data_IF_190789667936
#
_entry.id   IF_190789667936
#
_cell.length_a   1.000
_cell.length_b   1.000
_cell.length_c   1.000
_cell.angle_alpha   90.00
_cell.angle_beta   90.00
_cell.angle_gamma   90.00
#
_symmetry.space_group_name_H-M   'P 1'
#
loop_
_entity.id
_entity.type
_entity.pdbx_description
1 polymer ?
#
# COMPACT_ATOMS: atom_id res chain seq x y z
N UNK A 1 -1.31 -10.70 15.68
CA UNK A 1 0.17 -11.06 16.94
C UNK A 1 -1.36 -11.78 17.91
N UNK A 2 -1.88 -10.65 18.53
CA UNK A 2 -3.34 -11.17 19.87
C UNK A 2 -3.89 -13.00 19.38
N UNK A 3 -3.88 -13.02 17.92
CA UNK A 3 -4.29 -14.51 17.37
C UNK A 3 -3.58 -15.23 17.95
N UNK A 4 -2.21 -15.25 17.60
CA UNK A 4 -1.53 -16.47 17.59
C UNK A 4 -1.20 -16.87 18.96
N UNK A 5 -0.88 -15.86 19.88
CA UNK A 5 -0.59 -16.18 21.42
C UNK A 5 -2.12 -16.35 22.11
N UNK A 6 -3.33 -16.23 21.68
CA UNK A 6 -3.92 -17.16 22.01
C UNK A 6 -4.26 -18.19 21.65
N UNK A 7 -4.04 -18.56 20.35
CA UNK A 7 -3.94 -20.00 19.60
C UNK A 7 -2.80 -20.79 20.67
N UNK A 8 -1.85 -19.85 21.14
CA UNK A 8 -0.88 -20.81 21.75
C UNK A 8 -1.33 -21.09 23.71
N UNK A 9 -2.53 -20.70 23.78
CA UNK A 9 -3.49 -21.20 25.38
C UNK A 9 -2.82 -20.10 26.15
N UNK A 10 -2.19 -18.81 26.04
CA UNK A 10 -1.53 -18.16 27.09
C UNK A 10 -2.93 -17.27 27.90
N UNK A 11 -2.68 -17.23 29.10
CA UNK A 11 -3.72 -16.05 29.57
C UNK A 11 -3.80 -14.78 28.96
N UNK A 12 -4.98 -13.79 29.61
CA UNK A 12 -5.00 -12.71 28.44
C UNK A 12 -3.85 -11.71 29.26
N UNK A 13 -3.49 -11.67 30.65
CA UNK A 13 -2.53 -10.90 30.78
C UNK A 13 -1.29 -10.72 30.16
N UNK A 14 -0.83 -12.22 29.79
CA UNK A 14 0.69 -12.25 29.01
C UNK A 14 0.18 -12.07 27.67
N UNK A 15 -1.17 -12.50 26.77
CA UNK A 15 -1.69 -11.99 25.71
C UNK A 15 -1.21 -10.59 25.52
N UNK A 16 -2.16 -9.67 26.24
CA UNK A 16 -2.06 -7.78 26.05
C UNK A 16 -0.50 -7.99 26.57
N UNK A 17 0.81 -7.86 27.40
CA UNK A 17 1.83 -7.51 27.83
C UNK A 17 2.81 -8.24 26.84
N UNK A 18 3.12 -9.37 26.00
CA UNK A 18 3.81 -10.04 24.72
C UNK A 18 2.51 -9.54 23.43
N UNK A 19 1.99 -9.38 23.57
CA UNK A 19 1.08 -8.79 22.45
C UNK A 19 1.53 -7.39 21.96
N UNK A 20 1.41 -6.94 23.11
CA UNK A 20 2.12 -5.20 22.45
C UNK A 20 3.23 -5.19 22.49
N UNK A 21 4.38 -5.45 23.51
CA UNK A 21 5.62 -5.54 22.77
C UNK A 21 6.29 -6.10 21.69
N UNK A 22 5.44 -7.11 21.07
CA UNK A 22 5.80 -7.78 19.78
C UNK A 22 5.19 -6.42 19.09
N UNK A 23 4.02 -6.25 19.04
CA UNK A 23 3.64 -5.08 18.25
C UNK A 23 4.18 -3.90 17.92
N UNK A 24 5.00 -3.32 18.71
CA UNK A 24 5.56 -2.34 19.15
C UNK A 24 6.67 -2.17 18.33
N UNK A 25 7.87 -3.39 18.67
CA UNK A 25 8.66 -4.13 17.77
C UNK A 25 7.74 -4.27 15.76
N UNK A 26 7.41 -4.41 15.77
CA UNK A 26 7.03 -5.01 14.69
C UNK A 26 6.51 -3.60 13.67
N UNK A 27 5.72 -2.67 14.55
CA UNK A 27 4.97 -1.63 13.82
C UNK A 27 6.50 -0.46 13.58
N UNK A 28 7.19 -0.42 14.40
CA UNK A 28 8.56 0.02 14.31
C UNK A 28 9.68 -0.24 13.29
N UNK A 29 9.62 -1.35 13.03
CA UNK A 29 10.50 -2.01 11.85
C UNK A 29 9.90 -1.73 10.66
N UNK A 30 8.26 -1.99 10.23
CA UNK A 30 7.61 -1.67 9.16
C UNK A 30 8.06 -0.53 8.59
N UNK A 31 8.28 0.60 9.01
CA UNK A 31 8.61 2.04 8.35
C UNK A 31 10.15 2.14 8.03
N UNK A 32 11.00 1.32 8.87
CA UNK A 32 12.63 1.41 8.67
C UNK A 32 12.68 0.98 7.24
N UNK A 33 11.72 -0.84 7.04
CA UNK A 33 11.79 -1.69 5.73
C UNK A 33 12.19 -0.53 4.52
N UNK A 34 10.80 0.20 4.32
CA UNK A 34 10.28 1.07 3.59
C UNK A 34 11.53 2.55 3.04
N UNK A 35 11.62 2.44 4.45
CA UNK A 35 12.54 3.88 4.87
C UNK A 35 13.36 4.48 3.67
N UNK A 36 14.36 3.56 3.27
CA UNK A 36 15.58 3.88 1.94
C UNK A 36 15.10 4.30 0.47
N UNK A 37 13.65 3.97 0.20
CA UNK A 37 13.10 4.43 -0.78
C UNK A 37 11.95 5.60 -0.53
N UNK A 38 11.85 5.74 0.74
CA UNK A 38 10.67 7.05 0.82
C UNK A 38 11.81 8.53 0.90
N UNK A 39 13.23 7.97 1.36
CA UNK A 39 14.04 8.72 1.68
C UNK A 39 14.72 9.04 -0.14
N UNK A 40 14.79 8.49 -0.70
CA UNK A 40 14.93 8.28 -2.32
C UNK A 40 13.73 9.13 -2.76
N UNK A 41 12.73 8.95 -2.73
CA UNK A 41 11.77 9.45 -3.39
C UNK A 41 11.41 10.82 -2.68
N UNK A 42 11.36 11.44 -1.34
CA UNK A 42 10.98 12.64 -0.74
C UNK A 42 12.03 13.69 -0.83
N UNK A 43 13.45 12.81 -0.92
CA UNK A 43 14.64 13.92 -1.08
C UNK A 43 15.00 14.28 -0.06
N UNK A 44 14.45 13.49 1.32
CA UNK A 44 14.81 14.22 2.80
C UNK A 44 14.14 12.68 4.16
N UNK A 45 14.86 13.06 4.98
CA UNK A 45 14.40 11.83 6.18
C UNK A 45 13.41 12.41 7.53
N UNK A 46 12.62 13.55 7.13
CA UNK A 46 11.63 13.99 8.12
C UNK A 46 11.09 13.09 8.65
N UNK A 47 10.22 12.05 7.25
CA UNK A 47 9.36 11.18 8.04
C UNK A 47 9.35 10.42 7.69
N UNK A 48 8.84 9.13 7.96
CA UNK A 48 8.34 7.36 7.43
C UNK A 48 7.09 7.18 6.75
N UNK A 49 6.92 6.38 6.01
CA UNK A 49 5.19 5.39 6.35
C UNK A 49 5.32 4.46 6.91
N UNK A 50 4.16 4.17 7.64
CA UNK A 50 4.06 3.16 8.26
C UNK A 50 2.30 2.82 8.04
N UNK A 51 2.71 1.87 7.43
CA UNK A 51 1.19 0.72 7.08
C UNK A 51 1.43 -0.40 6.94
N UNK A 52 -0.22 -1.11 7.30
CA UNK A 52 0.08 -2.95 7.25
C UNK A 52 0.43 -3.76 6.18
N UNK A 53 1.04 -2.86 4.90
CA UNK A 53 1.30 -3.25 3.46
C UNK A 53 2.42 -3.13 3.29
N UNK A 54 3.35 -2.52 4.10
CA UNK A 54 4.85 -2.13 3.84
C UNK A 54 6.06 -3.28 3.30
N UNK A 55 5.54 -4.48 3.40
CA UNK A 55 6.24 -5.98 3.41
C UNK A 55 5.70 -5.70 1.69
N UNK A 56 4.45 -5.85 1.22
CA UNK A 56 4.27 -6.27 0.37
C UNK A 56 5.08 -4.67 -1.06
N UNK A 57 4.32 -3.46 -0.59
CA UNK A 57 4.79 -2.30 -1.18
C UNK A 57 6.34 -2.29 -1.62
N UNK A 58 7.12 -2.86 -0.64
CA UNK A 58 8.39 -2.20 -0.42
C UNK A 58 9.15 -3.53 -1.26
N UNK A 59 8.16 -4.56 -1.13
CA UNK A 59 8.74 -6.05 -2.32
C UNK A 59 8.52 -5.96 -3.70
N UNK A 60 7.38 -5.21 -4.17
CA UNK A 60 6.98 -4.64 -4.94
C UNK A 60 7.43 -3.69 -6.12
N UNK A 61 8.21 -2.71 -5.15
CA UNK A 61 8.87 -1.45 -5.77
C UNK A 61 10.26 -1.89 -5.81
N UNK A 62 10.48 -3.01 -5.17
CA UNK A 62 12.13 -3.46 -5.49
C UNK A 62 12.05 -4.31 -6.86
N UNK A 63 10.87 -5.16 -6.92
CA UNK A 63 11.13 -6.04 -8.20
C UNK A 63 10.38 -5.40 -9.17
N UNK A 64 9.81 -3.80 -8.69
CA UNK A 64 9.98 -2.76 -10.29
C UNK A 64 11.48 -2.31 -10.49
N UNK A 65 12.13 -2.16 -9.25
CA UNK A 65 13.18 -1.78 -10.16
C UNK A 65 14.20 -2.54 -10.94
N UNK A 66 14.19 -4.09 -10.16
CA UNK A 66 14.76 -5.03 -11.29
C UNK A 66 14.61 -5.37 -13.01
N UNK A 67 13.34 -4.79 -13.25
CA UNK A 67 12.84 -4.74 -14.43
C UNK A 67 12.83 -3.44 -15.04
N UNK A 68 12.49 -2.61 -14.36
CA UNK A 68 11.88 -0.90 -14.56
C UNK A 68 13.35 -0.21 -15.02
N UNK A 69 13.06 1.04 -15.77
CA UNK A 69 14.20 1.84 -16.19
C UNK A 69 14.14 3.14 -15.49
N UNK A 70 15.01 3.53 -15.05
CA UNK A 70 14.55 4.73 -13.85
C UNK A 70 14.82 5.72 -14.66
N UNK A 71 15.51 5.91 -15.89
CA UNK A 71 15.34 7.01 -16.94
C UNK A 71 14.14 7.53 -17.34
N UNK A 72 13.16 6.49 -17.21
CA UNK A 72 11.73 6.76 -17.63
C UNK A 72 10.96 7.06 -16.61
N UNK A 73 10.94 8.17 -16.42
CA UNK A 73 10.07 8.84 -14.82
C UNK A 73 8.70 8.94 -15.56
N UNK A 74 7.80 8.56 -14.69
CA UNK A 74 6.20 8.64 -14.89
C UNK A 74 5.54 10.17 -14.41
N UNK A 75 6.39 10.78 -13.48
CA UNK A 75 6.13 12.20 -12.85
C UNK A 75 7.05 13.21 -14.34
N UNK A 76 7.99 12.48 -14.92
CA UNK A 76 8.87 13.46 -15.91
C UNK A 76 8.96 12.86 -17.40
N UNK A 77 7.28 12.65 -17.94
CA UNK A 77 6.76 12.31 -19.06
C UNK A 77 6.49 13.67 -19.91
N UNK A 78 7.66 13.55 -20.79
CA UNK A 78 7.90 14.59 -22.07
C UNK A 78 6.72 14.36 -23.00
N UNK A 79 5.03 15.24 -23.04
CA UNK A 79 4.22 14.96 -24.00
C UNK A 79 4.64 16.36 -25.06
N UNK A 80 4.18 15.48 -26.14
CA UNK A 80 4.02 16.53 -27.28
C UNK A 80 2.96 17.94 -27.03
N UNK A 81 2.93 18.41 -27.90
CA UNK A 81 2.28 20.17 -27.69
C UNK A 81 0.48 20.15 -27.02
N UNK A 82 0.53 18.83 -28.08
CA UNK A 82 -1.33 18.36 -28.05
C UNK A 82 -1.70 18.08 -26.98
N UNK A 83 -0.82 16.94 -26.47
CA UNK A 83 -0.22 16.47 -24.56
C UNK A 83 -0.90 16.85 -24.15
N UNK A 84 0.06 18.10 -23.91
CA UNK A 84 0.64 18.87 -22.84
C UNK A 84 -0.79 19.40 -21.75
N UNK A 85 -1.69 19.18 -21.67
CA UNK A 85 -2.69 19.79 -20.78
C UNK A 85 -2.62 18.23 -19.96
N UNK A 86 -1.85 16.78 -20.61
CA UNK A 86 -1.61 15.65 -19.41
C UNK A 86 -0.97 15.76 -18.03
N UNK A 87 -0.46 17.00 -18.19
CA UNK A 87 0.60 17.49 -17.16
C UNK A 87 -0.35 18.12 -15.97
N UNK A 88 -1.11 18.50 -16.26
CA UNK A 88 -2.12 18.58 -15.08
C UNK A 88 -2.25 17.43 -14.33
N UNK A 89 -2.58 17.33 -13.29
CA UNK A 89 -2.51 16.36 -12.23
C UNK A 89 -4.63 15.75 -12.07
N UNK A 90 -4.60 16.93 -12.49
CA UNK A 90 -6.37 16.58 -12.02
C UNK A 90 -6.80 15.90 -13.69
N UNK A 91 -6.60 16.92 -14.24
CA UNK A 91 -6.78 16.21 -15.80
C UNK A 91 -6.34 14.79 -16.01
N UNK A 92 -5.32 14.25 -15.99
CA UNK A 92 -4.89 12.95 -15.92
C UNK A 92 -5.23 12.26 -14.97
N UNK A 93 -5.59 12.51 -14.17
CA UNK A 93 -6.38 11.46 -13.04
C UNK A 93 -7.66 11.31 -13.44
N UNK A 94 -8.48 12.40 -13.85
CA UNK A 94 -9.88 12.41 -14.51
C UNK A 94 -10.07 11.75 -15.72
N UNK A 95 -8.94 11.20 -16.49
CA UNK A 95 -9.19 10.72 -18.11
C UNK A 95 -8.78 9.46 -17.37
N UNK A 96 -7.83 9.45 -16.91
CA UNK A 96 -7.66 7.78 -15.96
C UNK A 96 -8.70 7.19 -15.41
N UNK A 97 -9.38 7.64 -15.03
CA UNK A 97 -10.59 7.40 -14.26
C UNK A 97 -11.67 7.07 -14.75
N UNK A 98 -12.33 8.07 -16.02
CA UNK A 98 -13.06 8.08 -16.77
C UNK A 98 -12.89 6.76 -17.94
N UNK A 99 -11.64 6.22 -18.39
CA UNK A 99 -11.48 5.46 -19.35
C UNK A 99 -12.14 4.14 -18.23
N UNK A 100 -11.40 3.93 -16.83
CA UNK A 100 -11.47 2.96 -16.14
C UNK A 100 -13.21 2.77 -15.90
N UNK A 101 -13.74 3.86 -15.12
CA UNK A 101 -14.90 3.80 -14.90
C UNK A 101 -16.21 3.48 -15.90
N UNK A 102 -15.56 4.04 -17.37
CA UNK A 102 -16.74 3.57 -18.04
C UNK A 102 -16.30 2.19 -18.85
N UNK A 103 -15.28 1.65 -19.01
CA UNK A 103 -14.96 0.41 -19.34
C UNK A 103 -15.32 -0.54 -18.47
N UNK A 104 -15.57 -0.50 -17.16
CA UNK A 104 -16.29 -1.48 -16.33
C UNK A 104 -17.80 -1.52 -16.39
N UNK A 105 -18.71 0.06 -16.82
CA UNK A 105 -19.68 0.33 -17.61
C UNK A 105 -20.23 -0.58 -19.01
N UNK A 106 -19.18 -0.78 -19.46
CA UNK A 106 -19.15 -0.92 -20.74
C UNK A 106 -19.19 -2.52 -20.42
N UNK A 107 -18.29 -2.95 -19.91
CA UNK A 107 -17.96 -4.16 -19.64
C UNK A 107 -19.18 -5.11 -19.19
N UNK A 108 -19.79 -4.02 -17.74
CA UNK A 108 -20.69 -4.59 -16.77
C UNK A 108 -22.42 -4.75 -17.59
N UNK A 109 -22.19 -3.73 -18.68
CA UNK A 109 -23.60 -3.35 -19.17
C UNK A 109 -24.23 -2.36 -18.53
N UNK A 110 -25.84 -2.27 -18.73
CA UNK A 110 -26.30 -0.78 -18.26
C UNK A 110 -27.27 -2.00 -17.10
N UNK A 111 -27.31 -3.14 -17.14
CA UNK A 111 -28.46 -4.11 -16.01
C UNK A 111 -27.65 -3.96 -14.80
N UNK A 112 -25.92 -4.00 -14.91
CA UNK A 112 -25.18 -4.38 -13.65
C UNK A 112 -25.15 -3.03 -12.86
N UNK A 113 -25.25 -1.47 -13.56
CA UNK A 113 -25.14 -0.27 -13.58
C UNK A 113 -26.51 -0.02 -13.23
N UNK A 114 -27.71 -0.16 -13.43
CA UNK A 114 -28.96 0.22 -12.96
C UNK A 114 -29.28 0.22 -11.86
N UNK A 115 -28.68 -0.24 -10.83
CA UNK A 115 -29.59 -0.26 -9.32
C UNK A 115 -28.92 0.59 -8.74
N UNK A 116 -27.35 0.99 -9.32
CA UNK A 116 -27.05 2.26 -8.73
C UNK A 116 -26.96 3.82 -9.20
N UNK A 117 -27.70 3.54 -10.75
CA UNK A 117 -27.64 4.79 -11.35
C UNK A 117 -28.92 5.68 -10.90
N UNK A 118 -29.56 4.67 -9.97
CA UNK A 118 -30.91 5.84 -9.94
C UNK A 118 -31.78 6.27 -11.07
N UNK A 119 -31.90 5.56 -12.18
CA UNK A 119 -32.58 6.08 -13.45
C UNK A 119 -31.89 7.19 -14.26
N UNK A 120 -30.52 7.27 -14.06
CA UNK A 120 -29.45 7.70 -15.13
C UNK A 120 -28.99 6.78 -16.02
N UNK A 121 -28.66 7.27 -16.94
CA UNK A 121 -28.06 6.83 -18.57
C UNK A 121 -26.67 6.31 -17.67
N UNK A 122 -26.47 4.89 -18.01
CA UNK A 122 -25.10 4.10 -17.13
C UNK A 122 -23.70 5.02 -17.26
N UNK A 123 -23.85 5.34 -18.87
CA UNK A 123 -22.44 5.95 -19.19
C UNK A 123 -22.35 7.13 -18.62
N UNK A 124 -23.20 7.80 -18.47
CA UNK A 124 -23.32 8.95 -17.45
C UNK A 124 -22.94 9.30 -16.24
N UNK A 125 -23.60 8.14 -15.36
CA UNK A 125 -23.36 7.90 -14.11
C UNK A 125 -22.02 7.67 -13.86
N UNK A 126 -21.15 7.08 -14.81
CA UNK A 126 -20.04 5.87 -14.26
C UNK A 126 -18.80 7.20 -14.66
N UNK A 127 -19.35 8.46 -15.85
CA UNK A 127 -18.59 9.30 -16.28
C UNK A 127 -18.35 10.29 -14.48
N UNK A 128 -19.68 10.50 -14.09
CA UNK A 128 -20.25 11.46 -13.19
C UNK A 128 -19.12 10.68 -11.74
N UNK A 129 -19.05 9.22 -11.66
CA UNK A 129 -18.57 8.79 -10.49
C UNK A 129 -16.75 8.89 -11.01
N UNK A 130 -16.61 9.22 -11.61
CA UNK A 130 -14.94 9.19 -11.97
C UNK A 130 -15.10 10.21 -12.33
N UNK A 131 -15.01 11.29 -12.17
CA UNK A 131 -14.70 12.96 -11.84
C UNK A 131 -14.96 13.70 -10.36
N UNK A 132 -16.06 12.54 -9.74
CA UNK A 132 -16.15 12.40 -8.11
C UNK A 132 -15.28 11.97 -8.17
N UNK A 133 -14.47 10.77 -8.22
CA UNK A 133 -13.48 9.98 -7.74
C UNK A 133 -12.23 10.76 -7.57
N UNK A 134 -12.01 11.48 -9.16
CA UNK A 134 -10.78 12.72 -9.35
C UNK A 134 -11.19 13.72 -8.16
N UNK A 135 -11.93 14.47 -8.11
CA UNK A 135 -12.77 15.25 -6.88
C UNK A 135 -12.20 15.09 -5.65
N UNK A 136 -12.29 13.44 -5.06
CA UNK A 136 -11.80 12.88 -3.61
C UNK A 136 -10.34 13.15 -3.69
N UNK A 137 -9.39 12.59 -5.04
CA UNK A 137 -8.13 12.25 -4.96
C UNK A 137 -7.75 13.45 -4.90
N UNK A 138 -8.14 14.87 -5.24
CA UNK A 138 -7.38 16.67 -5.23
C UNK A 138 -7.58 16.63 -4.00
N UNK A 139 -8.75 16.73 -3.37
CA UNK A 139 -9.24 16.83 -1.71
C UNK A 139 -8.22 16.67 -1.15
N UNK A 140 -8.03 14.92 -1.36
CA UNK A 140 -6.87 14.49 -0.40
C UNK A 140 -5.61 14.50 -0.85
N UNK A 141 -5.22 15.41 -1.72
CA UNK A 141 -3.58 15.71 -1.81
C UNK A 141 -3.37 17.11 -1.24
N UNK A 142 -4.41 17.80 -1.64
CA UNK A 142 -4.20 18.98 -1.27
C UNK A 142 -4.24 18.91 0.81
N UNK A 143 -5.28 18.17 1.13
CA UNK A 143 -5.30 17.65 2.45
C UNK A 143 -4.01 17.74 2.67
N UNK A 144 -3.46 16.25 2.71
CA UNK A 144 -1.96 15.59 2.64
C UNK A 144 -1.30 16.55 2.85
N UNK A 145 -0.53 17.70 1.74
CA UNK A 145 0.46 18.34 2.11
C UNK A 145 -0.16 19.36 3.32
N UNK A 146 -1.18 20.04 3.31
CA UNK A 146 -1.85 20.72 4.64
C UNK A 146 -1.42 20.31 5.70
N UNK A 147 -1.87 18.87 6.19
CA UNK A 147 -1.20 18.18 7.20
C UNK A 147 -0.14 17.93 7.44
N UNK A 148 1.32 17.24 6.77
CA UNK A 148 1.96 17.32 6.55
C UNK A 148 3.07 18.53 7.03
N UNK A 149 2.72 19.81 6.80
CA UNK A 149 3.10 20.61 6.85
C UNK A 149 3.85 21.62 8.55
N UNK A 150 2.33 20.69 9.13
CA UNK A 150 1.99 21.18 10.35
C UNK A 150 2.70 20.00 11.68
N UNK A 151 2.42 18.70 11.31
CA UNK A 151 2.41 17.60 12.00
C UNK A 151 3.69 17.55 12.02
N UNK A 152 4.61 17.39 10.78
CA UNK A 152 5.99 17.00 10.72
C UNK A 152 7.03 17.66 11.81
N UNK A 153 6.45 19.50 11.75
CA UNK A 153 7.16 20.22 12.64
C UNK A 153 7.12 20.05 14.17
N UNK A 154 5.45 19.52 14.30
CA UNK A 154 5.16 19.25 15.53
C UNK A 154 5.39 18.11 16.53
N UNK A 155 5.52 17.55 15.46
CA UNK A 155 6.43 16.20 16.30
C UNK A 155 8.11 16.58 16.13
N UNK A 156 8.45 16.88 15.36
CA UNK A 156 10.12 17.22 15.61
C UNK A 156 9.78 17.94 16.87
N UNK A 157 8.82 18.92 17.29
CA UNK A 157 9.16 19.08 18.90
C UNK A 157 9.19 18.94 19.82
N UNK A 158 8.35 17.74 19.91
CA UNK A 158 8.07 16.97 21.07
C UNK A 158 9.41 15.98 21.04
N UNK A 159 9.56 15.27 19.73
CA UNK A 159 10.95 14.42 19.70
C UNK A 159 12.28 15.03 20.45
N UNK A 160 12.46 15.91 19.86
CA UNK A 160 13.32 17.14 20.61
C UNK A 160 13.61 16.77 21.69
N UNK A 161 12.43 16.58 22.59
CA UNK A 161 12.40 16.40 24.17
C UNK A 161 12.45 15.03 24.58
N UNK A 162 11.54 14.06 24.12
CA UNK A 162 11.70 13.00 24.58
C UNK A 162 12.06 11.94 24.46
N UNK A 163 12.26 11.55 22.84
CA UNK A 163 13.18 10.70 21.94
C UNK A 163 13.94 11.26 20.83
N UNK A 164 15.14 11.94 20.88
CA UNK A 164 16.20 12.71 20.19
C UNK A 164 16.08 11.95 18.91
N UNK A 165 15.98 12.32 17.97
CA UNK A 165 16.03 12.20 16.49
C UNK A 165 15.23 10.92 15.79
N UNK A 166 13.87 10.96 16.65
CA UNK A 166 12.99 10.23 16.26
C UNK A 166 12.05 10.73 14.79
N UNK A 167 11.98 9.92 13.95
CA UNK A 167 11.01 9.91 13.13
C UNK A 167 9.44 9.84 12.81
N UNK A 168 8.79 10.58 12.81
CA UNK A 168 7.56 10.31 13.07
C UNK A 168 7.06 9.62 11.22
N UNK A 169 6.47 8.35 11.61
CA UNK A 169 5.75 7.83 10.79
C UNK A 169 4.53 7.54 10.06
N UNK A 170 4.12 8.01 9.08
CA UNK A 170 2.69 8.44 8.95
C UNK A 170 2.00 7.96 7.75
N UNK A 171 0.66 7.73 7.66
CA UNK A 171 0.38 6.90 7.21
C UNK A 171 0.44 6.96 5.67
N UNK A 172 0.16 6.20 4.21
CA UNK A 172 0.72 6.20 2.80
C UNK A 172 0.13 7.28 2.12
N UNK A 173 -0.77 7.93 2.32
CA UNK A 173 -1.75 9.72 1.84
C UNK A 173 -0.02 10.46 1.71
N UNK A 174 0.59 10.17 2.79
CA UNK A 174 2.00 11.36 2.55
C UNK A 174 2.63 11.33 1.43
N UNK A 175 3.03 9.74 0.98
CA UNK A 175 3.14 9.79 -0.62
C UNK A 175 2.68 10.31 -1.79
N UNK A 176 1.37 10.39 -1.54
CA UNK A 176 0.65 10.69 -2.70
C UNK A 176 1.02 11.80 -3.41
N UNK A 177 1.17 12.91 -2.88
CA UNK A 177 1.58 14.48 -3.34
C UNK A 177 3.36 13.85 -3.85
N UNK A 178 3.99 13.25 -4.12
CA UNK A 178 5.58 13.35 -4.48
C UNK A 178 5.46 12.68 -6.21
N UNK A 179 4.78 11.98 -6.05
CA UNK A 179 4.25 10.98 -7.43
C UNK A 179 2.97 10.57 -7.98
N UNK A 180 2.03 11.80 -8.23
CA UNK A 180 0.65 11.52 -8.47
C UNK A 180 0.60 10.73 -9.46
N UNK A 181 1.36 10.39 -10.62
CA UNK A 181 1.19 9.37 -11.82
C UNK A 181 1.31 8.55 -11.92
N UNK A 182 2.36 8.11 -11.31
CA UNK A 182 2.98 6.82 -10.55
C UNK A 182 1.86 6.35 -9.56
N UNK A 183 1.32 7.56 -8.71
CA UNK A 183 -0.07 6.42 -7.86
C UNK A 183 -1.16 5.55 -9.06
N UNK A 184 -1.61 6.55 -10.07
CA UNK A 184 -2.45 6.44 -10.61
C UNK A 184 -2.34 4.87 -11.81
N UNK A 185 -1.00 4.93 -12.17
CA UNK A 185 -0.61 3.56 -12.70
C UNK A 185 -0.43 2.37 -11.86
N UNK A 186 0.25 2.67 -10.76
CA UNK A 186 0.30 1.37 -10.10
C UNK A 186 -0.95 1.24 -9.12
N UNK A 187 -1.97 1.83 -9.17
CA UNK A 187 -3.53 1.71 -9.44
C UNK A 187 -4.05 0.59 -9.64
N UNK A 188 -4.16 1.17 -11.33
CA UNK A 188 -4.76 0.43 -12.38
C UNK A 188 -4.40 -0.91 -12.42
N UNK A 189 -2.88 -1.07 -12.55
CA UNK A 189 -1.80 -2.31 -12.46
C UNK A 189 -2.43 -3.08 -11.28
N UNK A 190 -2.51 -3.11 -10.45
CA UNK A 190 -3.08 -3.46 -9.16
C UNK A 190 -4.09 -3.90 -8.87
N UNK A 191 -5.66 -3.64 -9.75
CA UNK A 191 -6.50 -3.94 -9.87
C UNK A 191 -6.48 -5.03 -11.01
N UNK A 192 -5.18 -5.05 -11.91
CA UNK A 192 -5.31 -6.11 -12.91
C UNK A 192 -4.67 -7.51 -12.06
N UNK A 193 -3.48 -6.94 -11.18
CA UNK A 193 -2.79 -8.04 -10.78
C UNK A 193 -3.69 -8.93 -9.30
N UNK A 194 -4.94 -7.98 -8.49
CA UNK A 194 -5.80 -8.59 -8.27
C UNK A 194 -6.92 -8.97 -8.98
N UNK A 195 -7.25 -9.27 -9.70
CA UNK A 195 -8.23 -9.78 -10.45
C UNK A 195 -7.65 -10.80 -10.98
N UNK A 196 -6.18 -10.56 -11.47
CA UNK A 196 -5.57 -12.41 -11.79
C UNK A 196 -5.19 -13.60 -10.69
N UNK A 197 -4.81 -12.67 -9.62
CA UNK A 197 -4.79 -12.92 -8.46
C UNK A 197 -6.00 -13.90 -7.74
N UNK A 198 -7.34 -13.33 -7.83
CA UNK A 198 -8.35 -13.37 -7.70
C UNK A 198 -9.36 -14.89 -8.20
N UNK A 199 -8.34 -14.99 -9.72
CA UNK A 199 -8.55 -16.30 -10.53
C UNK A 199 -8.04 -17.04 -10.04
N UNK A 200 -6.73 -17.05 -9.76
CA UNK A 200 -5.46 -18.01 -9.79
C UNK A 200 -5.66 -18.15 -8.24
N UNK A 201 -6.02 -17.68 -7.39
CA UNK A 201 -6.63 -18.43 -5.68
C UNK A 201 -8.01 -19.17 -6.02
N UNK A 202 -8.82 -18.81 -6.62
CA UNK A 202 -9.91 -19.65 -6.66
C UNK A 202 -9.50 -21.00 -7.16
N UNK A 203 -8.53 -20.98 -7.57
CA UNK A 203 -8.35 -22.32 -8.30
C UNK A 203 -7.36 -23.39 -7.70
N UNK A 204 -6.24 -22.64 -6.79
CA UNK A 204 -5.25 -23.16 -5.99
C UNK A 204 -5.92 -23.17 -5.02
N UNK A 205 -6.67 -22.19 -4.04
CA UNK A 205 -7.08 -22.46 -2.46
C UNK A 205 -8.26 -22.63 -2.53
N UNK A 206 -9.50 -22.38 -3.43
CA UNK A 206 -10.65 -22.54 -3.84
C UNK A 206 -11.56 -21.62 -2.90
N UNK A 207 -10.92 -20.61 -2.76
CA UNK A 207 -10.77 -18.99 -1.99
C UNK A 207 -10.75 -18.13 -3.59
N UNK A 208 -12.13 -16.97 -3.10
CA UNK A 208 -12.48 -15.94 -4.13
C UNK A 208 -12.12 -14.78 -3.79
N UNK A 209 -11.23 -14.53 -2.94
CA UNK A 209 -10.82 -12.99 -2.23
C UNK A 209 -11.59 -11.87 -3.46
N UNK A 210 -12.34 -11.08 -2.76
CA UNK A 210 -12.26 -9.85 -3.54
C UNK A 210 -11.48 -8.95 -4.16
N UNK A 211 -11.65 -8.37 -5.20
CA UNK A 211 -10.66 -7.34 -5.36
C UNK A 211 -11.31 -5.86 -4.47
N UNK A 212 -9.96 -5.43 -3.79
CA UNK A 212 -10.35 -4.31 -3.06
C UNK A 212 -9.83 -3.07 -3.34
N UNK A 213 -10.87 -2.35 -3.96
CA UNK A 213 -10.51 -1.17 -4.59
C UNK A 213 -9.61 0.08 -4.00
N UNK A 214 -9.48 -0.06 -2.15
CA UNK A 214 -9.02 0.95 -1.45
C UNK A 214 -7.94 0.07 -1.35
N UNK A 215 -7.33 -0.76 -1.33
CA UNK A 215 -5.99 -1.58 -1.53
C UNK A 215 -5.00 -1.21 -2.70
N UNK A 216 -6.11 -1.45 -3.86
CA UNK A 216 -5.79 -1.28 -5.37
C UNK A 216 -4.44 0.30 -5.13
N UNK A 217 -6.12 1.19 -4.54
CA UNK A 217 -5.51 3.00 -4.83
C UNK A 217 -4.77 3.18 -4.14
N UNK A 218 -4.85 2.55 -2.20
CA UNK A 218 -3.95 3.36 -1.54
C UNK A 218 -2.59 2.66 -1.13
N UNK A 219 -2.54 1.39 -1.27
CA UNK A 219 -0.99 0.74 -1.21
C UNK A 219 -0.81 0.53 -2.90
N UNK A 220 -1.72 -0.40 -3.64
CA UNK A 220 -1.35 -0.38 -5.05
C UNK A 220 -0.55 0.85 -5.77
N UNK A 221 -1.03 2.01 -5.38
CA UNK A 221 -0.36 3.01 -5.67
C UNK A 221 0.73 3.34 -4.95
N UNK A 222 0.71 3.17 -3.68
CA UNK A 222 1.80 3.31 -3.22
C UNK A 222 3.19 2.11 -3.91
N UNK A 223 2.52 1.05 -3.97
CA UNK A 223 3.86 -0.29 -4.75
C UNK A 223 3.83 0.98 -6.20
N UNK A 224 2.98 1.47 -7.14
CA UNK A 224 3.34 2.28 -8.06
C UNK A 224 4.47 3.22 -8.08
N UNK A 225 4.34 3.87 -6.71
CA UNK A 225 5.44 5.30 -6.30
C UNK A 225 6.70 4.65 -6.25
N UNK A 226 6.62 3.80 -5.36
CA UNK A 226 7.94 3.07 -4.93
C UNK A 226 8.47 2.03 -6.10
N UNK A 227 7.69 1.76 -6.89
CA UNK A 227 7.91 1.11 -8.09
C UNK A 227 8.71 2.19 -9.19
N UNK A 228 7.69 3.21 -9.70
CA UNK A 228 8.42 4.39 -10.01
C UNK A 228 10.08 5.18 -10.13
N UNK A 229 9.80 5.17 -8.58
CA UNK A 229 11.27 5.95 -7.80
C UNK A 229 12.65 4.73 -8.32
N UNK A 230 12.23 3.51 -8.24
CA UNK A 230 13.53 2.09 -8.67
C UNK A 230 13.45 2.10 -9.80
N UNK A 231 12.11 2.45 -11.01
CA UNK A 231 12.46 1.22 -11.99
C UNK A 231 11.54 2.56 -13.15
N UNK A 232 11.05 3.56 -12.89
CA UNK A 232 10.40 4.49 -13.58
C UNK A 232 8.96 3.92 -13.92
N UNK A 233 8.46 4.67 -15.08
CA UNK A 233 7.00 3.80 -15.29
C UNK A 233 6.93 2.41 -15.51
N UNK A 234 7.82 1.68 -15.88
CA UNK A 234 7.59 0.36 -16.24
C UNK A 234 8.03 -0.61 -15.33
N UNK A 235 8.36 0.27 -14.14
CA UNK A 235 8.79 -0.18 -12.64
C UNK A 235 7.26 0.14 -11.84
N UNK A 236 6.76 1.50 -12.29
CA UNK A 236 5.52 1.61 -11.80
C UNK A 236 4.13 0.22 -11.94
N UNK A 237 4.10 -0.02 -13.26
CA UNK A 237 3.32 -0.56 -13.51
C UNK A 237 3.52 -2.30 -13.07
N UNK A 238 4.85 -2.88 -12.93
CA UNK A 238 5.30 -3.95 -12.52
C UNK A 238 4.89 -3.88 -11.03
N UNK A 239 5.69 -3.24 -10.38
CA UNK A 239 4.80 -2.82 -8.40
C UNK A 239 3.71 -2.79 -8.46
N UNK A 240 2.65 -2.01 -9.37
CA UNK A 240 1.48 -2.45 -8.93
C UNK A 240 0.89 -3.58 -9.10
N UNK A 241 1.35 -4.30 -10.27
CA UNK A 241 0.53 -5.63 -10.73
C UNK A 241 1.04 -6.76 -9.51
N UNK A 242 2.22 -6.94 -9.55
CA UNK A 242 2.79 -7.88 -8.14
C UNK A 242 2.50 -7.25 -7.24
N UNK A 243 2.02 -6.36 -6.37
CA UNK A 243 1.45 -6.28 -4.78
C UNK A 243 -0.06 -6.12 -5.44
N UNK A 244 -1.01 -6.03 -6.29
CA UNK A 244 -2.27 -6.57 -6.14
C UNK A 244 -2.17 -8.16 -6.45
N UNK A 245 -1.19 -8.61 -6.98
CA UNK A 245 -1.39 -9.99 -6.98
C UNK A 245 -0.94 -10.49 -5.58
N UNK A 246 0.01 -10.22 -4.93
CA UNK A 246 0.29 -10.65 -3.70
C UNK A 246 -0.58 -10.46 -2.48
N UNK A 247 -1.39 -9.32 -2.93
CA UNK A 247 -2.04 -9.07 -2.09
C UNK A 247 -3.89 -9.78 -1.91
N UNK A 248 -4.14 -10.25 -2.88
CA UNK A 248 -5.22 -10.93 -2.98
C UNK A 248 -4.97 -12.62 -2.84
N UNK A 249 -3.55 -13.19 -3.32
CA UNK A 249 -3.21 -14.60 -3.45
C UNK A 249 -2.55 -15.07 -2.00
N UNK A 250 -1.85 -13.82 -1.04
CA UNK A 250 -2.12 -13.76 0.24
C UNK A 250 -3.07 -14.50 1.06
N UNK A 251 -4.16 -13.10 0.90
CA UNK A 251 -5.40 -13.10 1.49
C UNK A 251 -6.13 -14.57 1.07
N UNK A 252 -5.89 -14.90 0.02
CA UNK A 252 -6.53 -16.59 -0.67
C UNK A 252 -5.99 -17.52 0.89
N UNK A 253 -4.69 -17.16 0.19
CA UNK A 253 -3.78 -18.28 1.38
C UNK A 253 -4.40 -18.35 2.49
N UNK A 254 -4.13 -17.26 2.94
CA UNK A 254 -4.70 -16.49 4.68
C UNK A 254 -5.97 -17.55 5.30
N UNK A 255 -6.41 -17.99 4.27
CA UNK A 255 -8.36 -18.20 4.59
C UNK A 255 -7.77 -20.21 4.59
N UNK A 256 -7.16 -20.29 3.87
CA UNK A 256 -6.66 -22.18 3.70
C UNK A 256 -5.75 -22.29 5.36
N UNK A 257 -5.01 -21.83 5.32
CA UNK A 257 -3.56 -21.35 6.70
C UNK A 257 -4.61 -21.12 7.94
N UNK A 258 -5.82 -20.36 7.84
CA UNK A 258 -5.79 -20.04 9.25
C UNK A 258 -7.49 -20.04 9.21
N UNK A 259 -8.16 -20.42 10.96
CA UNK A 259 -9.75 -21.12 10.82
C UNK A 259 -10.23 -19.80 11.67
N UNK A 260 -10.37 -18.86 10.35
CA UNK A 260 -11.36 -17.66 10.53
C UNK A 260 -12.84 -17.61 11.29
N UNK A 261 -13.38 -18.95 10.92
CA UNK A 261 -14.23 -19.12 11.59
C UNK A 261 -14.44 -19.38 12.88
N UNK A 262 -13.90 -19.96 13.15
CA UNK A 262 -13.42 -20.25 14.77
C UNK A 262 -13.37 -18.88 15.56
N UNK A 263 -12.80 -18.19 14.93
CA UNK A 263 -12.91 -16.32 15.71
C UNK A 263 -14.01 -15.74 14.97
N UNK A 264 -15.24 -16.07 14.73
CA UNK A 264 -16.28 -15.39 14.57
C UNK A 264 -15.89 -14.19 12.97
N UNK A 265 -14.70 -14.29 12.37
CA UNK A 265 -14.68 -13.62 11.42
C UNK A 265 -14.41 -14.32 10.20
N UNK A 266 -15.62 -15.05 9.99
CA UNK A 266 -15.90 -15.79 8.82
C UNK A 266 -16.38 -15.09 7.78
N UNK A 267 -15.85 -14.90 6.40
CA UNK A 267 -16.71 -14.46 5.10
C UNK A 267 -15.82 -12.64 5.34
N UNK A 268 -14.95 -12.33 5.81
CA UNK A 268 -13.81 -11.06 5.76
C UNK A 268 -12.43 -11.51 4.97
N UNK A 269 -12.28 -10.47 4.00
CA UNK A 269 -10.79 -10.69 3.53
C UNK A 269 -9.60 -9.83 4.05
N UNK A 270 -8.08 -10.96 4.58
CA UNK A 270 -7.59 -10.13 4.99
C UNK A 270 -6.75 -9.29 4.17
N UNK A 271 -7.10 -8.33 3.38
CA UNK A 271 -5.86 -7.50 2.72
C UNK A 271 -4.98 -6.83 3.06
N UNK A 272 -4.13 -7.77 4.34
CA UNK A 272 -2.65 -6.96 4.92
C UNK A 272 -1.59 -7.64 4.81
N UNK A 273 -0.61 -7.55 4.01
CA UNK A 273 0.71 -8.53 3.81
C UNK A 273 1.27 -8.94 4.10
N UNK A 274 1.09 -7.98 5.52
CA UNK A 274 2.04 -7.49 6.78
C UNK A 274 1.52 -8.34 8.28
N UNK A 275 0.41 -8.30 8.02
CA UNK A 275 -0.51 -8.70 9.12
C UNK A 275 -0.71 -10.14 8.95
N UNK A 276 -0.88 -10.62 7.66
CA UNK A 276 -0.77 -12.35 7.04
C UNK A 276 0.62 -12.78 7.39
N UNK A 277 1.94 -12.05 6.96
CA UNK A 277 3.50 -12.27 7.10
C UNK A 277 3.24 -12.63 8.89
N UNK A 278 3.39 -11.87 9.70
CA UNK A 278 3.07 -12.01 11.11
C UNK A 278 2.23 -12.88 11.54
N UNK A 279 1.47 -13.14 11.63
CA UNK A 279 0.44 -14.46 11.49
C UNK A 279 1.04 -15.44 11.04
N UNK A 280 2.04 -15.97 10.07
CA UNK A 280 2.38 -17.27 9.45
C UNK A 280 3.97 -17.12 10.54
N UNK A 281 4.32 -16.42 10.54
CA UNK A 281 5.43 -16.07 11.61
C UNK A 281 4.89 -17.26 12.99
N UNK A 282 4.34 -16.12 13.35
CA UNK A 282 3.73 -16.57 14.80
C UNK A 282 3.09 -17.83 15.04
N UNK A 283 2.57 -18.82 14.03
CA UNK A 283 2.22 -19.82 13.82
C UNK A 283 3.21 -21.01 14.28
N UNK A 284 4.43 -21.06 13.62
CA UNK A 284 5.61 -21.26 14.25
C UNK A 284 6.65 -20.22 14.86
N UNK A 285 6.29 -19.75 15.65
CA UNK A 285 6.43 -18.75 16.90
C UNK A 285 7.88 -19.28 17.08
N UNK A 286 8.97 -20.46 17.35
CA UNK A 286 9.96 -21.12 18.33
C UNK A 286 10.69 -19.80 16.71
N UNK A 287 10.48 -20.29 15.36
CA UNK A 287 11.18 -19.62 14.18
C UNK A 287 11.01 -18.06 14.19
N UNK A 288 9.59 -17.98 14.29
CA UNK A 288 8.94 -16.89 13.66
C UNK A 288 9.66 -15.77 14.52
N UNK A 289 9.54 -16.17 16.22
CA UNK A 289 10.45 -14.89 17.22
C UNK A 289 11.76 -14.62 16.79
N UNK A 290 11.99 -16.17 16.51
CA UNK A 290 14.08 -14.89 16.78
C UNK A 290 13.97 -14.55 15.15
N UNK A 291 13.09 -14.61 14.04
CA UNK A 291 13.21 -14.11 12.69
C UNK A 291 13.32 -12.78 12.67
N UNK A 292 12.15 -12.39 13.47
CA UNK A 292 11.62 -10.69 14.02
C UNK A 292 12.69 -10.30 14.59
N UNK A 293 13.19 -10.82 16.01
CA UNK A 293 13.98 -10.08 16.36
C UNK A 293 15.60 -9.88 15.85
N UNK A 294 15.83 -11.23 15.08
CA UNK A 294 17.31 -10.89 14.18
C UNK A 294 17.44 -10.11 12.98
N UNK A 295 15.68 -9.93 12.25
CA UNK A 295 15.48 -8.46 11.55
C UNK A 295 15.58 -7.16 12.02
N UNK A 296 14.86 -7.34 13.52
CA UNK A 296 15.07 -5.89 13.97
C UNK A 296 16.06 -5.34 14.46
N UNK A 297 17.11 -6.37 14.88
CA UNK A 297 18.49 -6.13 14.98
C UNK A 297 19.39 -5.24 13.81
N UNK A 298 18.91 -5.94 12.95
CA UNK A 298 19.57 -5.68 11.44
C UNK A 298 19.22 -4.92 10.99
N UNK A 299 17.74 -3.91 10.91
CA UNK A 299 17.59 -3.20 10.70
C UNK A 299 18.14 -1.64 11.84
N UNK A 300 17.96 -1.82 13.03
CA UNK A 300 18.48 -0.82 13.97
C UNK A 300 20.36 -0.57 13.67
N UNK A 301 20.67 -1.83 13.22
CA UNK A 301 22.37 -2.01 12.60
C UNK A 301 22.29 -0.45 11.45
N UNK A 302 21.24 -1.11 10.66
CA UNK A 302 21.54 -0.17 9.31
C UNK A 302 21.33 1.08 9.49
N UNK A 303 20.27 1.88 10.31
CA UNK A 303 19.86 2.62 10.78
C UNK A 303 21.06 3.76 11.26
N UNK A 304 21.56 2.67 12.40
CA UNK A 304 22.94 3.54 12.71
C UNK A 304 24.04 3.79 11.69
N UNK A 305 24.02 2.62 11.22
CA UNK A 305 25.71 3.23 9.55
C UNK A 305 25.09 4.13 8.94
N UNK A 306 23.88 4.62 8.73
CA UNK A 306 22.97 5.23 7.32
C UNK A 306 23.10 6.77 8.42
N UNK A 307 22.25 6.72 9.67
CA UNK A 307 23.24 8.08 10.61
C UNK A 307 24.25 8.77 10.78
N UNK A 308 25.06 8.05 10.93
CA UNK A 308 26.65 8.09 10.44
C UNK A 308 27.27 8.20 9.64
N UNK A 309 27.26 8.15 8.59
CA UNK A 309 27.53 8.37 6.99
C UNK A 309 26.55 9.61 7.10
N UNK A 310 25.79 10.63 7.41
CA UNK A 310 25.13 12.09 7.50
C UNK A 310 26.29 12.92 8.54
N UNK A 311 26.57 12.38 8.98
CA UNK A 311 27.88 13.06 10.40
C UNK A 311 28.88 13.38 10.04
#
# INVERSE_FOLDING_TARGET
MTWALYALGLNDVMIIVLGSLLQGVFQTMLPAISQPIVRELTGSNDFAVAHLTTLGTTAAGYIGGLVGNKEKDAEDLELPDSLEFFKDTAIAISLIMIIFFVGLAIVGGPSAVAPYAQGQNFIIFMLLKALGFTGGVLVLLYGVRMFLGEIVPAFKGIADKVIPNAIPALDVPALFGFAPNSLMIGFISAVVGMLVAMVVSSLVFKTAPLVSIIGAFFTGGVAGIFGNARGGTRGAIVAGFVYGFLLIFLSGMAFVVFDFAALGSAGVGHDCIDAIAIMLLFKYWYIGVPLIVIAYLWLCRQEIVYQKSQN
#
